data_IF_313295148294
#
_entry.id   IF_313295148294
#
_cell.length_a   1.000
_cell.length_b   1.000
_cell.length_c   1.000
_cell.angle_alpha   90.00
_cell.angle_beta   90.00
_cell.angle_gamma   90.00
#
_symmetry.space_group_name_H-M   'P 1'
#
loop_
_entity.id
_entity.type
_entity.pdbx_description
1 polymer ?
#
# COMPACT_ATOMS: atom_id res chain seq x y z
N UNK A 1 51.44 -67.43 12.48
CA UNK A 1 51.50 -66.43 11.60
C UNK A 1 52.05 -67.58 10.05
N UNK A 2 53.03 -68.53 10.64
CA UNK A 2 53.61 -69.25 9.15
C UNK A 2 53.00 -70.19 8.19
N UNK A 3 51.81 -70.65 8.77
CA UNK A 3 51.04 -71.75 8.08
C UNK A 3 49.83 -71.23 7.21
N UNK A 4 49.58 -70.11 7.22
CA UNK A 4 48.85 -69.16 6.51
C UNK A 4 48.76 -68.34 4.78
N UNK A 5 50.64 -68.76 5.27
CA UNK A 5 51.11 -68.09 3.45
C UNK A 5 51.59 -69.61 2.83
N UNK A 6 51.65 -70.78 3.42
CA UNK A 6 52.34 -71.68 2.73
C UNK A 6 50.72 -72.30 1.90
N UNK A 7 49.73 -71.82 2.13
CA UNK A 7 48.33 -72.57 0.99
C UNK A 7 48.35 -72.02 0.22
N UNK A 8 48.65 -70.68 0.29
CA UNK A 8 48.66 -69.80 -1.00
C UNK A 8 49.28 -69.77 -2.06
N UNK A 9 50.72 -70.66 -1.93
CA UNK A 9 51.17 -71.40 -3.70
C UNK A 9 50.40 -72.57 -3.55
N UNK A 10 49.70 -73.13 -3.30
CA UNK A 10 49.31 -74.47 -3.77
C UNK A 10 47.87 -74.57 -4.87
N UNK A 11 47.54 -73.29 -4.47
CA UNK A 11 46.66 -73.12 -5.75
C UNK A 11 46.73 -71.24 -6.29
N UNK A 12 47.44 -71.34 -7.45
CA UNK A 12 47.67 -70.44 -7.29
C UNK A 12 46.08 -68.86 -8.26
N UNK A 13 45.57 -70.03 -8.95
CA UNK A 13 44.58 -69.37 -9.35
C UNK A 13 43.06 -68.58 -8.32
N UNK A 14 43.10 -69.35 -7.26
CA UNK A 14 42.11 -69.12 -6.06
C UNK A 14 43.07 -67.75 -5.39
N UNK A 15 44.46 -67.60 -5.21
CA UNK A 15 45.04 -66.34 -4.32
C UNK A 15 44.96 -65.50 -5.51
N UNK A 16 45.15 -65.78 -6.65
CA UNK A 16 44.83 -64.23 -7.73
C UNK A 16 43.18 -64.08 -7.98
N UNK A 17 42.39 -64.79 -7.64
CA UNK A 17 40.81 -64.14 -7.37
C UNK A 17 41.01 -63.70 -6.27
N UNK A 18 41.73 -64.10 -4.71
CA UNK A 18 41.20 -63.72 -3.51
C UNK A 18 41.75 -62.04 -3.37
N UNK A 19 42.89 -62.15 -4.64
CA UNK A 19 43.85 -60.59 -4.17
C UNK A 19 42.79 -59.89 -5.33
N UNK A 20 42.37 -60.24 -6.20
CA UNK A 20 41.40 -58.90 -7.15
C UNK A 20 40.28 -58.61 -6.20
N UNK A 21 39.52 -59.84 -5.80
CA UNK A 21 38.47 -59.47 -4.78
C UNK A 21 39.03 -58.79 -3.48
N UNK A 22 40.28 -58.36 -3.06
CA UNK A 22 40.71 -57.51 -2.01
C UNK A 22 40.74 -56.35 -3.07
N UNK A 23 41.10 -56.00 -4.22
CA UNK A 23 41.23 -55.26 -5.14
C UNK A 23 40.42 -54.19 -5.42
N UNK A 24 39.28 -54.84 -5.64
CA UNK A 24 37.85 -54.56 -5.80
C UNK A 24 36.88 -54.32 -4.76
N UNK A 25 37.04 -54.73 -3.70
CA UNK A 25 36.54 -54.35 -2.36
C UNK A 25 37.44 -53.23 -2.03
N UNK A 26 38.49 -52.45 -2.49
CA UNK A 26 39.52 -51.83 -1.49
C UNK A 26 39.11 -50.30 -2.17
N UNK A 27 39.28 -50.58 -3.66
CA UNK A 27 39.03 -49.94 -4.55
C UNK A 27 37.38 -49.52 -4.65
N UNK A 28 36.43 -49.68 -4.22
CA UNK A 28 34.90 -50.01 -3.91
C UNK A 28 34.77 -49.06 -2.49
N UNK A 29 35.59 -50.00 -1.74
CA UNK A 29 35.41 -48.68 -0.31
C UNK A 29 35.99 -47.43 -0.26
N UNK A 30 37.16 -47.03 -1.09
CA UNK A 30 37.79 -45.90 -1.42
C UNK A 30 37.01 -45.21 -2.44
N UNK A 31 36.18 -45.42 -3.43
CA UNK A 31 35.31 -44.65 -4.18
C UNK A 31 34.19 -44.27 -2.99
N UNK A 32 33.38 -45.29 -2.28
CA UNK A 32 32.43 -44.90 -1.17
C UNK A 32 33.49 -43.62 -0.28
N UNK A 33 33.93 -44.03 0.27
CA UNK A 33 34.50 -42.48 0.87
C UNK A 33 35.19 -41.57 0.18
N UNK A 34 35.24 -41.50 -0.84
CA UNK A 34 35.58 -40.12 -1.68
C UNK A 34 34.31 -39.70 -2.20
N UNK A 35 32.96 -40.42 -2.29
CA UNK A 35 31.63 -40.02 -2.54
C UNK A 35 30.90 -39.35 -1.58
N UNK A 36 31.47 -40.00 -0.37
CA UNK A 36 30.39 -39.26 1.27
C UNK A 36 31.23 -38.61 1.42
N UNK A 37 32.82 -37.99 0.88
CA UNK A 37 33.99 -36.79 1.52
C UNK A 37 33.31 -35.31 0.68
N UNK A 38 32.88 -36.26 -0.52
CA UNK A 38 32.65 -35.33 -1.91
C UNK A 38 30.78 -34.65 -1.79
N UNK A 39 29.91 -35.95 -1.23
CA UNK A 39 28.32 -35.36 -0.85
C UNK A 39 28.98 -34.43 0.08
N UNK A 40 29.12 -34.92 1.10
CA UNK A 40 29.46 -33.73 2.86
C UNK A 40 29.35 -32.74 2.11
N UNK A 41 30.77 -32.20 1.67
CA UNK A 41 30.81 -31.04 1.60
C UNK A 41 30.25 -30.34 0.26
N UNK A 42 29.82 -30.93 -0.88
CA UNK A 42 28.78 -30.23 -1.45
C UNK A 42 27.29 -30.29 -0.50
N UNK A 43 26.86 -30.70 0.15
CA UNK A 43 25.83 -30.51 1.26
C UNK A 43 26.11 -29.48 1.86
N UNK A 44 27.51 -29.52 2.43
CA UNK A 44 27.78 -27.61 3.07
C UNK A 44 27.79 -26.72 2.15
N UNK A 45 28.38 -27.10 1.00
CA UNK A 45 28.52 -25.46 0.41
C UNK A 45 26.91 -25.30 -0.09
N UNK A 46 26.20 -26.18 -0.69
CA UNK A 46 24.61 -25.78 -0.65
C UNK A 46 24.24 -25.12 0.40
N UNK A 47 24.39 -25.57 1.45
CA UNK A 47 24.00 -24.52 2.85
C UNK A 47 24.46 -24.02 2.60
N UNK A 48 25.41 -23.56 2.78
CA UNK A 48 26.17 -22.03 2.71
C UNK A 48 25.89 -21.40 1.66
N UNK A 49 25.13 -21.37 0.43
CA UNK A 49 24.84 -20.81 -0.79
C UNK A 49 23.61 -20.93 -0.66
N UNK A 50 22.83 -21.16 -0.64
CA UNK A 50 21.37 -21.24 -0.86
C UNK A 50 20.15 -20.53 0.91
N UNK A 51 19.81 -19.95 0.82
CA UNK A 51 18.99 -18.86 1.71
C UNK A 51 17.80 -19.34 1.69
N UNK A 52 17.00 -19.97 2.49
CA UNK A 52 15.36 -20.02 2.25
C UNK A 52 14.93 -18.96 2.56
N UNK A 53 13.66 -18.62 1.91
CA UNK A 53 13.03 -17.17 2.26
C UNK A 53 11.70 -17.75 2.36
N UNK A 54 11.68 -18.10 4.61
CA UNK A 54 10.15 -18.33 4.78
C UNK A 54 9.23 -17.03 4.69
N UNK A 55 8.45 -17.29 4.20
CA UNK A 55 7.34 -16.18 4.33
C UNK A 55 5.84 -16.80 4.45
N UNK A 56 5.10 -16.59 5.28
CA UNK A 56 4.19 -16.34 6.92
C UNK A 56 3.06 -14.80 5.69
N UNK A 57 2.04 -15.59 5.33
CA UNK A 57 1.16 -14.91 4.81
C UNK A 57 -0.13 -14.49 6.13
N UNK A 58 -0.06 -13.49 6.17
CA UNK A 58 -1.33 -13.38 7.41
C UNK A 58 -2.64 -13.17 7.35
N UNK A 59 -2.82 -13.16 5.97
CA UNK A 59 -4.21 -13.61 5.12
C UNK A 59 -4.88 -15.24 5.67
N UNK A 60 -3.62 -16.44 6.14
CA UNK A 60 -3.66 -17.35 6.34
C UNK A 60 -4.30 -17.24 7.97
N UNK A 61 -4.31 -16.10 8.58
CA UNK A 61 -4.86 -15.57 9.77
C UNK A 61 -5.88 -14.99 10.06
N UNK A 62 -6.17 -13.94 9.25
CA UNK A 62 -7.18 -13.02 9.37
C UNK A 62 -8.27 -13.37 8.13
N UNK A 63 -9.54 -12.82 8.18
CA UNK A 63 -10.68 -12.89 7.26
C UNK A 63 -9.91 -11.59 6.15
N UNK A 64 -10.38 -11.98 5.06
CA UNK A 64 -9.99 -10.63 3.72
C UNK A 64 -11.42 -9.99 3.72
N UNK A 65 -10.90 -9.04 3.27
CA UNK A 65 -12.03 -7.51 2.94
C UNK A 65 -12.79 -8.33 1.68
N UNK A 66 -12.87 -8.98 0.37
CA UNK A 66 -13.40 -9.44 0.06
C UNK A 66 -14.52 -10.60 0.42
N UNK A 67 -16.39 -10.46 0.62
CA UNK A 67 -17.15 -11.34 0.74
C UNK A 67 -17.27 -12.79 0.59
N UNK A 68 -16.24 -13.18 -0.52
CA UNK A 68 -16.62 -14.12 -1.53
C UNK A 68 -14.68 -15.52 -0.84
N UNK A 69 -14.26 -14.66 0.27
CA UNK A 69 -12.76 -14.95 0.50
C UNK A 69 -13.42 -16.27 1.45
N UNK A 70 -11.74 -17.45 1.42
CA UNK A 70 -12.22 -18.43 1.65
C UNK A 70 -12.02 -18.00 3.66
N UNK A 71 -12.45 -18.45 4.53
CA UNK A 71 -12.27 -18.26 5.82
C UNK A 71 -10.83 -18.58 6.15
N UNK A 72 -9.80 -17.91 7.10
CA UNK A 72 -8.92 -17.91 7.80
C UNK A 72 -8.55 -19.18 7.96
N UNK A 73 -7.28 -19.93 7.31
CA UNK A 73 -6.73 -21.88 7.84
C UNK A 73 -6.55 -21.75 9.28
N UNK A 74 -6.12 -20.57 10.15
CA UNK A 74 -5.43 -20.65 11.31
C UNK A 74 -6.34 -19.25 12.57
N UNK A 75 -6.48 -19.47 13.68
CA UNK A 75 -6.82 -18.97 14.30
C UNK A 75 -5.73 -17.37 14.49
N UNK A 76 -6.49 -16.07 13.83
CA UNK A 76 -5.30 -14.89 14.37
C UNK A 76 -5.12 -15.06 16.01
N UNK A 77 -4.94 -15.73 16.77
CA UNK A 77 -4.35 -15.69 18.45
C UNK A 77 -3.15 -16.32 18.22
N UNK A 78 -2.77 -16.98 17.10
CA UNK A 78 -1.49 -18.10 17.31
C UNK A 78 -0.60 -16.79 16.38
N UNK A 79 -0.70 -15.95 15.32
CA UNK A 79 -0.35 -14.74 14.41
C UNK A 79 1.25 -14.60 15.28
N UNK A 80 0.65 -13.95 16.34
CA UNK A 80 1.91 -13.32 17.34
C UNK A 80 3.10 -14.57 17.85
N UNK A 81 2.92 -15.83 18.30
CA UNK A 81 3.62 -17.53 18.51
C UNK A 81 3.78 -17.88 17.35
N UNK A 82 3.17 -17.88 16.11
CA UNK A 82 4.61 -18.32 14.97
C UNK A 82 5.29 -17.42 14.22
N UNK A 83 5.05 -16.06 14.42
CA UNK A 83 5.84 -15.04 14.08
C UNK A 83 7.17 -15.17 15.46
N UNK A 84 6.92 -14.93 17.01
CA UNK A 84 7.86 -15.26 17.69
C UNK A 84 8.64 -16.59 17.37
N UNK A 85 8.50 -17.61 17.47
CA UNK A 85 8.79 -18.83 17.25
C UNK A 85 9.66 -18.72 16.22
N UNK A 86 9.38 -18.85 14.80
CA UNK A 86 9.90 -18.16 13.78
C UNK A 86 11.15 -17.03 13.61
N UNK A 87 10.88 -16.39 14.99
CA UNK A 87 12.47 -15.32 15.06
C UNK A 87 13.39 -16.39 15.90
N UNK A 88 12.77 -16.99 16.90
CA UNK A 88 13.84 -17.65 18.32
C UNK A 88 14.19 -19.03 17.62
N UNK A 89 14.23 -19.13 16.34
CA UNK A 89 14.65 -20.56 15.33
C UNK A 89 16.48 -20.09 15.69
N UNK A 90 16.97 -21.19 15.43
CA UNK A 90 18.46 -21.25 15.10
C UNK A 90 18.38 -20.98 13.96
N UNK A 91 17.61 -21.79 12.97
CA UNK A 91 17.97 -21.65 11.55
C UNK A 91 17.51 -20.35 10.66
N UNK A 92 16.95 -19.45 11.61
CA UNK A 92 16.39 -18.11 11.01
C UNK A 92 17.80 -16.63 11.28
N UNK A 93 18.26 -16.64 10.12
CA UNK A 93 19.52 -15.33 9.61
C UNK A 93 18.90 -14.33 10.17
N UNK A 94 18.23 -13.95 9.69
CA UNK A 94 17.32 -12.43 9.50
C UNK A 94 15.74 -12.89 9.61
N UNK A 95 14.81 -12.01 10.14
CA UNK A 95 13.37 -11.82 9.90
C UNK A 95 12.97 -10.53 9.39
N UNK A 96 12.24 -10.25 8.65
CA UNK A 96 11.52 -8.53 8.53
C UNK A 96 10.43 -8.46 9.48
N UNK A 97 11.16 -7.40 10.36
CA UNK A 97 10.46 -6.35 11.62
C UNK A 97 10.26 -5.28 10.83
N UNK A 98 9.53 -4.65 10.14
CA UNK A 98 9.27 -3.47 9.84
C UNK A 98 8.42 -2.82 10.81
N UNK A 99 8.33 -1.53 10.92
CA UNK A 99 7.82 -0.65 11.65
C UNK A 99 7.44 0.30 10.52
N UNK A 100 6.27 0.75 10.66
CA UNK A 100 5.49 2.18 9.52
C UNK A 100 5.41 3.14 9.86
N UNK A 101 5.82 4.15 9.41
CA UNK A 101 5.59 5.89 10.02
C UNK A 101 5.72 6.83 8.73
N UNK A 102 5.27 7.74 8.45
CA UNK A 102 4.98 8.80 7.54
C UNK A 102 5.91 10.03 8.14
N UNK A 103 6.79 10.28 7.14
CA UNK A 103 7.59 11.66 7.31
C UNK A 103 7.30 13.10 6.37
N UNK A 104 6.89 13.53 6.88
CA UNK A 104 6.37 15.21 6.50
C UNK A 104 7.88 16.30 6.05
N UNK A 105 7.97 16.54 4.49
CA UNK A 105 8.68 17.77 4.18
C UNK A 105 7.89 18.49 3.04
N UNK A 106 7.74 19.96 3.54
CA UNK A 106 6.86 20.57 2.71
C UNK A 106 7.98 21.05 0.82
N UNK A 107 8.98 20.63 0.98
CA UNK A 107 9.63 20.49 -0.30
C UNK A 107 9.97 18.81 -0.82
N UNK A 108 9.29 17.71 -0.51
CA UNK A 108 9.06 16.89 -1.43
C UNK A 108 7.59 16.38 -1.44
N UNK A 109 7.34 15.49 -2.98
CA UNK A 109 6.09 15.20 -3.31
C UNK A 109 6.50 13.94 -3.72
N UNK A 110 5.11 13.34 -3.55
CA UNK A 110 5.25 11.95 -3.29
C UNK A 110 5.51 11.42 -4.88
N UNK A 111 5.98 10.12 -5.04
CA UNK A 111 6.13 9.38 -6.41
C UNK A 111 4.88 8.37 -6.87
N UNK A 112 3.73 9.46 -7.02
CA UNK A 112 2.56 8.74 -7.41
C UNK A 112 2.13 9.30 -8.46
N UNK A 113 1.80 7.96 -9.31
CA UNK A 113 1.30 8.48 -10.63
C UNK A 113 -0.89 8.68 -10.70
N UNK A 114 -0.83 9.42 -11.27
CA UNK A 114 -2.37 9.94 -11.79
C UNK A 114 -3.05 8.01 -12.03
N UNK A 115 -4.77 7.96 -11.68
CA UNK A 115 -5.20 6.48 -11.86
C UNK A 115 -6.16 6.47 -11.19
N UNK A 116 -6.13 5.33 -10.58
CA UNK A 116 -7.16 4.85 -9.44
C UNK A 116 -6.73 5.21 -7.97
N UNK A 117 -7.74 5.16 -7.29
CA UNK A 117 -7.47 5.46 -6.02
C UNK A 117 -6.24 4.19 -5.55
N UNK A 118 -6.55 2.69 -5.70
CA UNK A 118 -5.26 2.31 -4.87
C UNK A 118 -4.13 3.09 -5.36
N UNK A 119 -3.62 3.89 -6.43
CA UNK A 119 -2.23 4.10 -6.99
C UNK A 119 -2.35 5.45 -6.37
N UNK A 120 -3.33 6.34 -6.20
CA UNK A 120 -3.20 7.53 -5.78
C UNK A 120 -3.52 8.21 -4.21
N UNK A 121 -4.10 7.10 -3.84
CA UNK A 121 -4.79 7.37 -2.33
C UNK A 121 -3.43 7.16 -1.20
N UNK A 122 -3.46 8.04 -0.35
CA UNK A 122 -4.10 9.16 0.41
C UNK A 122 -4.14 10.78 -0.21
N UNK A 123 -2.87 10.34 -1.32
CA UNK A 123 -1.53 11.60 -1.93
C UNK A 123 -3.15 12.09 -3.47
N UNK A 124 -4.45 11.77 -3.11
CA UNK A 124 -5.08 11.92 -4.58
C UNK A 124 -6.03 13.31 -3.58
N UNK A 125 -6.36 13.23 -2.35
CA UNK A 125 -7.04 14.06 -1.40
C UNK A 125 -6.58 15.08 -1.41
N UNK A 126 -7.79 16.01 -1.78
CA UNK A 126 -7.38 17.69 -2.43
C UNK A 126 -8.46 18.41 -1.82
N UNK A 127 -8.17 19.92 -1.95
CA UNK A 127 -9.29 20.99 -1.71
C UNK A 127 -9.40 21.90 -2.82
N UNK A 128 -10.49 22.43 -3.48
CA UNK A 128 -10.49 22.88 -5.11
C UNK A 128 -11.71 23.67 -4.19
N UNK A 129 -11.16 25.12 -4.77
CA UNK A 129 -12.44 26.06 -4.65
C UNK A 129 -12.58 26.22 -5.96
N UNK A 130 -14.41 26.70 -6.16
CA UNK A 130 -14.81 27.06 -7.89
C UNK A 130 -15.88 27.30 -7.82
N UNK A 131 -16.57 27.50 -8.89
CA UNK A 131 -18.21 27.54 -9.57
C UNK A 131 -18.64 26.98 -10.00
N UNK A 132 -19.74 26.03 -9.96
CA UNK A 132 -20.43 25.26 -10.27
C UNK A 132 -21.09 25.68 -12.04
N UNK A 133 -20.31 25.22 -12.93
CA UNK A 133 -21.41 25.69 -14.36
C UNK A 133 -21.82 24.73 -14.82
N UNK A 134 -21.65 23.17 -14.21
CA UNK A 134 -23.09 22.40 -14.19
C UNK A 134 -23.36 21.73 -13.45
N UNK A 135 -24.48 20.91 -13.51
CA UNK A 135 -24.82 19.37 -12.74
C UNK A 135 -25.51 18.97 -13.19
N UNK A 136 -25.41 17.24 -13.67
CA UNK A 136 -26.12 16.33 -14.44
C UNK A 136 -26.35 15.15 -13.40
N UNK A 137 -27.35 14.81 -12.90
CA UNK A 137 -27.70 13.55 -12.17
C UNK A 137 -27.97 12.41 -13.66
N UNK A 138 -27.77 11.13 -13.20
CA UNK A 138 -27.44 10.25 -14.10
C UNK A 138 -28.25 9.13 -13.41
N UNK A 139 -28.91 8.60 -14.50
CA UNK A 139 -29.90 7.46 -13.85
C UNK A 139 -29.36 6.55 -13.03
N UNK A 140 -28.16 6.20 -13.10
CA UNK A 140 -27.50 5.50 -11.88
C UNK A 140 -27.72 6.59 -10.65
N UNK A 141 -27.03 5.94 -9.44
CA UNK A 141 -27.30 6.58 -7.97
C UNK A 141 -26.25 7.86 -8.24
N UNK A 142 -25.33 8.27 -9.38
CA UNK A 142 -24.54 8.86 -8.79
C UNK A 142 -25.04 10.45 -9.93
N UNK A 143 -24.15 11.68 -9.76
CA UNK A 143 -24.67 13.00 -10.45
C UNK A 143 -22.71 13.10 -10.49
N UNK A 144 -22.80 13.82 -12.05
CA UNK A 144 -21.42 14.62 -12.21
C UNK A 144 -21.90 16.10 -12.13
N UNK A 145 -20.97 16.89 -11.96
CA UNK A 145 -21.00 17.94 -11.24
C UNK A 145 -19.17 18.86 -12.05
N UNK A 146 -19.29 20.03 -12.88
CA UNK A 146 -18.36 20.38 -13.34
C UNK A 146 -17.96 21.78 -12.57
N UNK A 147 -16.88 22.22 -11.97
CA UNK A 147 -17.04 23.36 -11.28
C UNK A 147 -15.49 24.10 -12.43
N UNK A 148 -15.70 25.06 -12.41
CA UNK A 148 -14.15 25.97 -13.05
C UNK A 148 -13.52 26.13 -11.97
N UNK A 149 -12.54 26.12 -11.85
CA UNK A 149 -11.27 25.90 -10.80
C UNK A 149 -11.48 27.93 -10.44
N UNK A 150 -11.02 28.03 -9.27
CA UNK A 150 -10.92 29.59 -8.59
C UNK A 150 -9.31 29.62 -8.26
N UNK A 151 -8.67 29.76 -9.20
CA UNK A 151 -7.04 29.82 -8.85
C UNK A 151 -6.62 31.08 -7.76
N UNK A 152 -7.42 31.77 -7.87
CA UNK A 152 -7.22 33.35 -7.15
C UNK A 152 -7.52 32.83 -5.49
N UNK A 153 -7.89 31.75 -5.41
CA UNK A 153 -8.26 31.31 -3.87
C UNK A 153 -8.13 29.93 -3.60
N UNK A 154 -8.11 29.32 -2.10
CA UNK A 154 -7.62 28.35 -1.92
C UNK A 154 -7.62 26.69 -2.42
N UNK A 155 -6.40 26.36 -3.36
CA UNK A 155 -6.38 25.07 -3.98
C UNK A 155 -5.22 24.35 -3.46
N UNK A 156 -5.53 22.80 -3.33
CA UNK A 156 -4.22 21.62 -2.64
C UNK A 156 -4.61 20.75 -3.90
N UNK A 157 -3.91 21.28 -4.74
CA UNK A 157 -4.08 20.14 -6.03
C UNK A 157 -2.82 19.33 -5.92
N UNK A 158 -2.69 17.89 -6.34
CA UNK A 158 -1.48 17.24 -6.61
C UNK A 158 -0.57 17.35 -6.75
N UNK A 159 0.52 17.12 -6.87
CA UNK A 159 1.72 17.60 -8.12
C UNK A 159 1.63 16.38 -8.72
N UNK A 160 1.21 15.28 -9.11
CA UNK A 160 1.23 14.75 -10.17
C UNK A 160 -0.24 14.62 -11.21
N UNK A 161 -1.24 16.09 -10.44
CA UNK A 161 -1.62 16.18 -12.01
C UNK A 161 -1.41 17.60 -12.28
N UNK A 162 -0.84 18.49 -11.28
CA UNK A 162 -0.07 19.82 -11.73
C UNK A 162 1.05 19.43 -12.55
N UNK A 163 1.87 18.31 -12.63
CA UNK A 163 2.52 18.22 -13.86
C UNK A 163 1.99 18.47 -15.19
N UNK A 164 0.75 18.64 -15.20
CA UNK A 164 0.19 18.57 -17.00
C UNK A 164 -0.45 20.18 -16.37
N UNK A 165 -0.70 20.88 -17.66
CA UNK A 165 -1.40 22.00 -17.58
C UNK A 165 -2.53 22.40 -16.92
N UNK A 166 -2.16 23.65 -16.35
CA UNK A 166 -3.26 23.91 -15.27
C UNK A 166 -4.80 24.15 -15.95
N UNK A 167 -5.22 22.68 -15.31
CA UNK A 167 -7.02 22.52 -15.43
C UNK A 167 -7.85 23.44 -15.21
N UNK A 168 -8.40 23.93 -15.91
CA UNK A 168 -9.12 25.08 -15.69
C UNK A 168 -10.59 24.44 -15.03
N UNK A 169 -11.52 23.39 -15.40
CA UNK A 169 -12.59 22.57 -14.90
C UNK A 169 -11.81 21.32 -13.98
N UNK A 170 -12.77 21.16 -13.42
CA UNK A 170 -12.55 19.46 -12.45
C UNK A 170 -14.05 19.19 -12.50
N UNK A 171 -14.22 18.28 -12.79
CA UNK A 171 -15.43 16.74 -13.22
C UNK A 171 -15.43 16.14 -12.07
N UNK A 172 -16.76 16.28 -11.10
CA UNK A 172 -16.88 15.87 -9.73
C UNK A 172 -18.07 14.52 -9.75
N UNK A 173 -17.51 13.51 -9.93
CA UNK A 173 -18.64 12.20 -9.43
C UNK A 173 -18.88 12.47 -8.04
N UNK A 174 -20.27 12.25 -7.84
CA UNK A 174 -20.86 12.27 -6.56
C UNK A 174 -21.87 11.20 -6.52
N UNK A 175 -22.22 10.38 -5.47
CA UNK A 175 -23.36 9.63 -4.94
C UNK A 175 -24.56 10.45 -4.32
N UNK A 176 -24.48 11.24 -3.41
CA UNK A 176 -25.52 11.56 -2.58
C UNK A 176 -25.86 13.31 -2.94
N UNK A 177 -27.42 13.01 -2.04
CA UNK A 177 -27.94 14.52 -2.06
C UNK A 177 -27.57 14.54 -0.17
N UNK A 178 -27.90 16.34 -0.29
CA UNK A 178 -28.16 16.83 0.74
C UNK A 178 -29.07 16.26 2.08
N UNK A 179 -29.70 16.25 3.16
CA UNK A 179 -30.03 16.19 4.42
C UNK A 179 -31.69 16.71 3.68
N UNK A 180 -31.56 17.91 2.79
CA UNK A 180 -33.01 18.38 2.67
C UNK A 180 -32.86 17.88 1.02
N UNK A 181 -32.94 16.60 0.73
CA UNK A 181 -33.01 16.08 -0.38
C UNK A 181 -32.91 17.05 -1.68
N UNK A 182 -31.73 17.78 -1.90
CA UNK A 182 -31.51 19.01 -2.82
C UNK A 182 -30.29 18.46 -3.19
N UNK A 183 -29.73 18.93 -4.63
CA UNK A 183 -28.19 18.76 -5.09
C UNK A 183 -27.15 19.62 -4.13
N UNK A 184 -26.42 18.59 -4.02
CA UNK A 184 -25.20 19.23 -3.44
C UNK A 184 -24.63 20.17 -4.27
N UNK A 185 -25.06 20.61 -5.26
CA UNK A 185 -24.41 22.10 -6.01
C UNK A 185 -25.58 22.26 -6.94
N UNK A 186 -25.73 23.47 -7.15
CA UNK A 186 -26.11 24.49 -7.80
C UNK A 186 -25.38 25.75 -9.15
N UNK A 187 -25.75 25.20 -10.09
CA UNK A 187 -25.05 26.16 -11.09
C UNK A 187 -25.04 27.95 -10.52
N UNK A 188 -23.81 28.29 -10.72
CA UNK A 188 -23.42 29.57 -10.40
C UNK A 188 -23.09 29.89 -9.33
N UNK A 189 -23.49 28.90 -8.28
CA UNK A 189 -22.78 29.35 -6.84
C UNK A 189 -21.44 28.50 -7.08
N UNK A 190 -20.48 29.68 -5.62
CA UNK A 190 -19.04 28.80 -5.38
C UNK A 190 -19.10 27.82 -4.27
N UNK A 191 -18.18 27.20 -4.29
CA UNK A 191 -17.76 25.87 -3.45
C UNK A 191 -16.37 25.67 -3.20
N UNK A 192 -16.40 25.17 -1.96
CA UNK A 192 -14.89 24.59 -1.17
C UNK A 192 -15.15 22.97 -1.33
N UNK A 193 -14.51 22.44 -1.83
CA UNK A 193 -14.82 20.74 -2.04
C UNK A 193 -13.56 19.86 -1.36
N UNK A 194 -13.61 19.22 -0.82
CA UNK A 194 -13.33 18.12 -0.14
C UNK A 194 -13.43 16.91 -1.47
N UNK A 195 -12.28 16.56 -1.72
CA UNK A 195 -12.29 15.95 -3.34
C UNK A 195 -11.33 14.69 -3.31
N UNK A 196 -11.40 13.77 -3.99
CA UNK A 196 -10.27 12.96 -4.42
C UNK A 196 -9.97 13.01 -5.83
N UNK A 197 -8.63 14.12 -6.50
CA UNK A 197 -8.45 14.13 -7.65
C UNK A 197 -7.42 12.80 -8.38
N UNK A 198 -8.30 11.92 -8.67
CA UNK A 198 -7.97 10.56 -9.30
C UNK A 198 -6.73 11.15 -10.86
N UNK A 199 -6.97 11.92 -11.50
CA UNK A 199 -6.21 11.97 -13.16
C UNK A 199 -6.70 13.40 -13.70
N UNK A 200 -5.73 13.69 -14.33
CA UNK A 200 -5.91 14.38 -15.61
C UNK A 200 -6.40 14.10 -17.00
N UNK A 201 -7.07 14.64 -17.75
CA UNK A 201 -7.31 14.29 -18.90
C UNK A 201 -8.08 15.70 -19.69
N UNK A 202 -8.10 15.21 -20.93
CA UNK A 202 -8.38 16.49 -22.25
C UNK A 202 -9.69 16.24 -22.79
N UNK A 203 -10.53 16.51 -22.42
CA UNK A 203 -11.48 16.48 -23.39
C UNK A 203 -11.62 17.60 -25.13
N UNK A 204 -12.60 17.22 -25.56
CA UNK A 204 -12.29 17.89 -27.53
C UNK A 204 -11.19 18.79 -27.74
N UNK A 205 -10.01 17.74 -27.32
CA UNK A 205 -8.59 18.09 -27.54
C UNK A 205 -8.15 19.97 -27.07
N UNK A 206 -9.01 20.35 -26.34
CA UNK A 206 -8.63 21.83 -25.99
C UNK A 206 -9.13 21.71 -24.23
N UNK A 207 -9.94 21.35 -23.93
CA UNK A 207 -10.84 21.21 -22.33
C UNK A 207 -9.68 20.62 -21.21
N UNK A 208 -9.55 20.69 -20.97
CA UNK A 208 -8.53 20.50 -19.15
C UNK A 208 -9.34 19.91 -18.40
N UNK A 209 -9.78 18.80 -17.98
CA UNK A 209 -9.99 18.28 -16.91
C UNK A 209 -9.29 18.06 -15.36
N UNK A 210 -9.77 17.93 -14.73
CA UNK A 210 -8.76 17.00 -13.43
C UNK A 210 -10.37 15.58 -13.53
N UNK A 211 -10.19 14.49 -13.18
CA UNK A 211 -11.25 13.41 -13.08
C UNK A 211 -11.35 13.43 -11.24
N UNK A 212 -12.08 13.81 -10.88
CA UNK A 212 -12.45 13.78 -8.93
C UNK A 212 -13.80 13.09 -8.88
N UNK A 213 -13.81 12.71 -7.44
CA UNK A 213 -14.62 11.80 -6.66
C UNK A 213 -14.93 12.26 -5.04
N UNK A 214 -16.18 12.84 -4.93
CA UNK A 214 -16.33 12.98 -3.46
C UNK A 214 -16.82 11.56 -2.76
N UNK A 215 -16.87 10.94 -3.12
CA UNK A 215 -17.32 8.96 -2.67
C UNK A 215 -16.90 8.15 -3.34
N UNK A 216 -17.11 6.75 -3.30
CA UNK A 216 -17.10 5.94 -4.29
C UNK A 216 -18.66 4.89 -4.03
N UNK A 217 -18.55 4.45 -4.94
CA UNK A 217 -19.75 3.79 -5.84
C UNK A 217 -19.50 2.26 -5.05
N UNK A 218 -18.87 2.29 -4.00
CA UNK A 218 -19.13 0.64 -3.80
C UNK A 218 -18.43 0.42 -2.24
N UNK A 219 -17.50 1.26 -1.87
CA UNK A 219 -17.16 1.10 -0.19
C UNK A 219 -17.63 2.41 0.34
N UNK A 220 -18.69 3.49 0.38
CA UNK A 220 -18.91 4.24 0.91
C UNK A 220 -20.38 4.46 0.96
N UNK A 221 -20.94 3.47 0.41
CA UNK A 221 -22.62 3.47 0.44
C UNK A 221 -22.84 3.76 2.02
N UNK A 222 -22.52 3.40 3.19
CA UNK A 222 -22.54 3.24 4.29
C UNK A 222 -22.75 4.61 5.24
N UNK A 223 -21.95 5.59 4.54
CA UNK A 223 -22.03 7.14 4.84
C UNK A 223 -23.11 7.77 4.94
N UNK A 224 -24.17 6.94 3.94
CA UNK A 224 -25.63 7.58 3.55
C UNK A 224 -26.38 6.49 4.19
N UNK A 225 -27.16 6.80 4.97
CA UNK A 225 -27.97 6.35 6.10
C UNK A 225 -29.20 6.17 5.47
N UNK A 226 -29.64 6.78 4.83
CA UNK A 226 -31.01 6.72 3.77
C UNK A 226 -31.22 6.91 2.83
N UNK A 227 -31.95 5.65 2.10
CA UNK A 227 -32.43 5.91 0.65
C UNK A 227 -33.39 6.19 0.64
N UNK A 228 -33.49 7.79 -0.57
CA UNK A 228 -34.63 8.31 -0.87
C UNK A 228 -35.19 8.01 -2.45
N UNK A 229 -36.36 7.27 -2.47
CA UNK A 229 -37.18 7.07 -3.53
C UNK A 229 -37.48 8.41 -4.43
N UNK A 230 -37.18 8.85 -5.94
CA UNK A 230 -37.03 9.63 -6.31
C UNK A 230 -39.16 9.80 -6.29
N UNK A 231 -39.77 10.79 -6.19
CA UNK A 231 -40.80 11.35 -6.74
C UNK A 231 -41.09 12.80 -7.60
N UNK A 232 -41.75 12.44 -8.67
CA UNK A 232 -41.92 12.84 -9.69
C UNK A 232 -42.37 14.61 -9.50
N UNK A 233 -43.86 14.41 -8.02
CA UNK A 233 -44.15 15.77 -7.59
C UNK A 233 -43.56 16.95 -6.52
N UNK A 234 -42.25 15.87 -6.43
CA UNK A 234 -41.66 17.05 -5.22
C UNK A 234 -40.07 17.21 -6.01
N UNK A 235 -39.47 16.45 -6.29
CA UNK A 235 -38.26 16.34 -6.81
C UNK A 235 -38.01 16.35 -8.34
N UNK A 236 -39.40 16.82 -9.31
CA UNK A 236 -38.73 16.88 -11.07
C UNK A 236 -37.94 18.35 -11.52
N UNK A 237 -38.44 19.05 -10.06
CA UNK A 237 -37.75 20.63 -10.53
C UNK A 237 -36.40 20.34 -9.83
N UNK A 238 -36.00 19.86 -9.22
CA UNK A 238 -34.15 20.05 -8.71
C UNK A 238 -33.80 18.85 -9.50
N UNK A 239 -34.17 18.02 -10.01
CA UNK A 239 -33.03 17.08 -10.38
C UNK A 239 -33.49 16.66 -11.48
N UNK A 240 -34.56 17.12 -12.21
CA UNK A 240 -34.95 16.65 -14.06
C UNK A 240 -35.91 15.69 -13.23
N UNK A 241 -36.26 14.86 -14.83
CA UNK A 241 -37.73 13.78 -15.07
C UNK A 241 -36.74 12.59 -15.01
N UNK A 242 -37.36 11.73 -14.18
CA UNK A 242 -36.64 9.71 -13.92
C UNK A 242 -37.44 9.21 -13.79
N UNK A 243 -37.44 7.94 -13.91
CA UNK A 243 -38.00 7.12 -13.61
C UNK A 243 -38.65 6.77 -11.98
N UNK A 244 -39.87 6.07 -11.47
CA UNK A 244 -39.94 6.41 -10.14
C UNK A 244 -39.68 5.19 -9.55
N UNK A 245 -38.50 4.11 -10.24
CA UNK A 245 -37.44 3.40 -8.93
C UNK A 245 -36.28 3.71 -8.88
N UNK A 246 -36.03 5.32 -9.68
CA UNK A 246 -34.72 5.74 -8.66
C UNK A 246 -34.67 6.43 -7.80
N UNK A 247 -33.22 5.63 -7.08
CA UNK A 247 -33.00 6.42 -6.01
C UNK A 247 -31.75 7.12 -5.55
N UNK A 248 -32.15 7.73 -4.55
CA UNK A 248 -30.77 8.81 -4.25
C UNK A 248 -30.32 8.27 -2.75
N UNK A 249 -28.80 8.46 -2.87
CA UNK A 249 -28.18 8.48 -1.09
C UNK A 249 -28.55 9.48 -0.97
N UNK A 250 -28.87 9.83 0.91
CA UNK A 250 -28.92 10.48 1.17
C UNK A 250 -27.52 10.84 2.86
N UNK A 251 -27.16 12.12 2.29
CA UNK A 251 -26.06 12.58 3.16
C UNK A 251 -26.72 13.18 4.72
N UNK A 252 -27.16 12.82 5.92
CA UNK A 252 -27.56 13.43 6.98
C UNK A 252 -26.33 13.66 8.02
N UNK A 253 -25.03 13.40 7.76
CA UNK A 253 -24.10 13.62 9.06
C UNK A 253 -23.21 14.97 8.25
N UNK A 254 -23.38 16.05 9.53
CA UNK A 254 -22.32 16.88 8.57
C UNK A 254 -20.66 16.98 8.65
N UNK A 255 -20.86 16.14 10.07
CA UNK A 255 -18.85 15.63 9.48
C UNK A 255 -18.42 14.42 8.16
N UNK A 256 -18.93 14.40 7.39
CA UNK A 256 -18.98 13.82 6.50
C UNK A 256 -18.99 14.56 5.07
N UNK A 257 -19.48 15.71 5.13
CA UNK A 257 -20.18 16.67 4.07
C UNK A 257 -18.60 17.02 3.26
N UNK A 258 -18.66 16.42 1.78
CA UNK A 258 -17.37 16.66 0.94
C UNK A 258 -17.71 17.74 -0.10
N UNK A 259 -18.69 18.51 0.25
CA UNK A 259 -18.56 19.40 -0.58
C UNK A 259 -19.35 20.80 0.64
N UNK A 260 -18.99 22.32 -0.09
CA UNK A 260 -19.57 23.23 0.81
C UNK A 260 -19.85 24.64 0.29
N UNK A 261 -20.69 25.03 0.05
CA UNK A 261 -21.01 26.34 -0.43
C UNK A 261 -20.60 27.58 0.43
N UNK A 262 -19.81 28.23 -0.23
CA UNK A 262 -19.16 29.45 0.78
C UNK A 262 -19.52 30.83 -0.04
N UNK A 263 -19.75 31.93 0.19
CA UNK A 263 -20.02 33.18 -0.03
C UNK A 263 -18.76 33.79 0.34
N UNK A 264 -17.96 33.38 0.60
CA UNK A 264 -16.56 34.37 0.89
C UNK A 264 -15.45 33.78 0.16
N UNK A 265 -14.30 34.16 0.40
CA UNK A 265 -13.20 33.23 0.12
C UNK A 265 -12.82 32.18 1.08
N UNK A 266 -12.74 31.08 0.56
CA UNK A 266 -12.33 29.67 1.06
C UNK A 266 -11.34 30.03 2.27
N UNK A 267 -10.53 31.38 2.37
CA UNK A 267 -9.63 31.54 3.69
C UNK A 267 -10.39 32.07 4.74
N UNK A 268 -11.66 33.10 4.59
CA UNK A 268 -12.32 33.25 5.60
C UNK A 268 -13.55 32.58 6.06
N UNK A 269 -13.73 31.51 5.01
CA UNK A 269 -14.55 30.72 5.59
C UNK A 269 -13.92 29.77 6.69
N UNK A 270 -12.91 29.52 6.38
CA UNK A 270 -12.17 28.60 7.36
C UNK A 270 -11.78 29.19 8.70
N UNK A 271 -11.52 30.64 8.64
CA UNK A 271 -10.87 31.09 9.64
C UNK A 271 -12.44 31.87 10.64
N UNK A 272 -13.65 31.35 9.96
CA UNK A 272 -15.09 31.57 11.23
C UNK A 272 -15.36 30.09 10.97
N UNK A 273 -15.11 29.53 10.85
CA UNK A 273 -15.92 28.05 10.85
C UNK A 273 -14.77 27.10 12.18
N UNK A 274 -13.79 27.18 11.82
CA UNK A 274 -12.28 26.36 12.78
C UNK A 274 -12.60 25.40 13.27
N UNK A 275 -12.88 24.21 12.17
CA UNK A 275 -13.25 22.93 12.91
C UNK A 275 -13.04 21.87 11.52
N UNK A 276 -14.16 21.08 10.94
CA UNK A 276 -13.66 20.21 9.92
C UNK A 276 -12.56 20.50 8.78
N UNK A 277 -13.46 21.94 8.67
CA UNK A 277 -12.57 22.30 7.22
C UNK A 277 -10.99 22.98 7.30
N UNK A 278 -10.73 23.09 8.39
CA UNK A 278 -9.47 23.59 8.42
C UNK A 278 -8.82 22.18 8.43
N UNK A 279 -9.20 21.27 9.24
CA UNK A 279 -8.50 20.05 9.49
C UNK A 279 -8.35 19.56 8.09
N UNK A 280 -9.27 19.42 7.48
CA UNK A 280 -9.00 18.71 6.08
C UNK A 280 -7.89 19.25 4.98
N UNK A 281 -8.19 20.65 4.98
CA UNK A 281 -6.88 21.38 4.65
C UNK A 281 -5.64 21.74 4.78
N UNK A 282 -6.03 21.22 6.22
CA UNK A 282 -3.83 21.18 6.56
C UNK A 282 -3.95 18.79 6.57
N UNK A 283 -4.41 18.35 6.71
CA UNK A 283 -4.68 17.16 6.16
C UNK A 283 -3.74 16.49 4.75
N UNK A 284 -4.61 17.58 3.68
CA UNK A 284 -4.14 17.36 2.84
C UNK A 284 -3.20 17.97 2.22
N UNK A 285 -2.32 19.35 2.75
CA UNK A 285 -0.76 20.17 2.79
C UNK A 285 0.36 19.13 3.24
N UNK A 286 -0.44 18.30 4.70
CA UNK A 286 0.55 17.80 4.90
C UNK A 286 1.09 15.86 4.18
N UNK A 287 -0.16 15.57 3.97
CA UNK A 287 -0.06 14.44 3.14
C UNK A 287 0.74 14.27 2.03
N UNK A 288 0.53 14.83 1.19
CA UNK A 288 0.69 15.32 -0.42
C UNK A 288 2.45 15.55 -0.39
N UNK A 289 2.72 16.12 1.28
CA UNK A 289 4.17 16.39 1.18
C UNK A 289 4.89 15.32 2.04
N UNK A 290 3.87 14.24 2.08
CA UNK A 290 4.36 12.63 2.93
C UNK A 290 5.11 11.66 2.26
N UNK A 291 6.33 11.39 2.93
CA UNK A 291 6.71 9.87 2.41
C UNK A 291 6.60 8.67 3.49
N UNK A 292 6.23 7.70 2.78
CA UNK A 292 6.64 6.17 3.50
C UNK A 292 7.71 6.24 4.23
N UNK A 293 7.93 6.18 5.68
CA UNK A 293 8.60 6.01 6.68
C UNK A 293 8.74 4.62 7.13
N UNK A 294 9.52 3.62 6.42
CA UNK A 294 10.01 2.26 6.80
C UNK A 294 11.48 2.23 7.76
N UNK A 295 10.92 1.47 9.03
CA UNK A 295 12.09 1.28 9.76
C UNK A 295 12.09 -0.32 9.83
N UNK A 296 13.53 -0.40 9.69
CA UNK A 296 13.81 -1.91 9.51
C UNK A 296 15.19 -1.88 10.40
N UNK A 297 15.42 -3.06 10.56
CA UNK A 297 16.76 -3.68 11.13
C UNK A 297 17.85 -3.90 10.00
N UNK A 298 17.04 -4.23 9.09
CA UNK A 298 17.88 -4.94 7.65
C UNK A 298 17.22 -5.14 6.05
N UNK A 299 17.46 -3.96 5.28
CA UNK A 299 16.21 -4.08 4.35
C UNK A 299 16.54 -5.11 3.53
N UNK A 300 17.96 -6.07 3.19
CA UNK A 300 17.21 -7.20 2.43
C UNK A 300 17.05 -8.49 3.19
N UNK A 301 16.18 -8.55 4.33
CA UNK A 301 15.05 -9.28 4.88
C UNK A 301 13.91 -9.33 4.39
N UNK A 302 13.42 -7.72 3.86
CA UNK A 302 12.26 -7.17 3.17
C UNK A 302 12.28 -8.25 2.07
N UNK A 303 10.85 -8.96 1.53
CA UNK A 303 10.68 -9.75 0.15
C UNK A 303 11.24 -9.37 -1.06
N UNK A 304 10.97 -8.04 -1.33
CA UNK A 304 11.22 -7.39 -2.63
C UNK A 304 12.99 -7.29 -2.62
N UNK A 305 13.34 -7.23 -1.55
CA UNK A 305 15.04 -6.86 -1.70
C UNK A 305 15.33 -8.76 -1.86
N UNK A 306 15.18 -9.24 -0.92
CA UNK A 306 15.32 -10.74 -1.09
C UNK A 306 15.30 -11.48 -2.39
N UNK A 307 13.82 -10.99 -3.22
CA UNK A 307 13.56 -11.61 -4.41
C UNK A 307 14.28 -10.76 -5.56
N UNK A 308 14.94 -9.97 -5.22
CA UNK A 308 15.81 -9.09 -6.39
C UNK A 308 14.36 -7.88 -6.95
N UNK A 309 13.41 -8.23 -6.52
CA UNK A 309 12.41 -7.30 -7.36
C UNK A 309 12.59 -5.36 -7.05
N UNK A 310 13.24 -5.38 -5.67
CA UNK A 310 13.96 -3.87 -5.47
C UNK A 310 15.61 -4.06 -4.97
N UNK A 311 16.15 -3.37 -5.33
CA UNK A 311 17.27 -3.56 -5.44
C UNK A 311 18.07 -1.98 -5.72
N UNK A 312 19.39 -1.95 -4.79
CA UNK A 312 20.41 -0.84 -4.47
C UNK A 312 20.76 -0.24 -6.02
N UNK A 313 20.60 0.85 -6.82
CA UNK A 313 21.30 1.30 -7.87
C UNK A 313 22.21 2.57 -7.86
N UNK A 314 22.24 3.08 -6.85
CA UNK A 314 23.19 4.36 -6.59
C UNK A 314 23.51 4.67 -4.82
N UNK A 315 24.93 4.61 -4.59
CA UNK A 315 25.08 5.05 -3.10
C UNK A 315 25.46 3.32 -2.84
N UNK A 316 25.07 3.12 -1.53
CA UNK A 316 24.90 1.79 -0.38
C UNK A 316 24.03 1.93 -0.02
N UNK A 317 23.62 0.33 1.06
CA UNK A 317 22.88 -0.10 1.98
C UNK A 317 23.02 0.94 2.87
N UNK A 318 21.90 0.06 3.68
CA UNK A 318 22.60 0.73 5.49
C UNK A 318 23.52 -0.42 5.78
N UNK A 319 24.33 -0.13 6.50
CA UNK A 319 25.09 -1.47 7.27
C UNK A 319 24.32 -1.46 8.75
N UNK A 320 25.08 -2.70 8.92
CA UNK A 320 24.57 -3.56 10.47
C UNK A 320 24.80 -2.52 11.13
N UNK A 321 26.16 -1.88 11.27
CA UNK A 321 26.53 -0.79 12.15
C UNK A 321 25.49 0.22 12.47
N UNK A 322 25.43 0.73 11.47
CA UNK A 322 24.30 2.30 10.74
C UNK A 322 22.89 1.54 11.87
N UNK A 323 22.14 0.33 11.47
CA UNK A 323 21.20 -0.31 11.95
C UNK A 323 21.24 -0.39 13.32
N UNK A 324 22.41 -1.26 14.10
CA UNK A 324 22.68 -1.11 15.81
C UNK A 324 23.12 -0.32 16.38
N UNK A 325 23.30 1.19 15.56
CA UNK A 325 23.58 2.52 16.01
C UNK A 325 22.18 3.27 16.12
N UNK A 326 21.66 3.25 15.18
CA UNK A 326 20.28 3.93 15.46
C UNK A 326 20.96 5.18 14.22
N UNK A 327 21.59 4.65 13.41
CA UNK A 327 21.99 6.10 12.87
C UNK A 327 21.29 7.03 11.73
N UNK A 328 21.35 7.93 11.72
CA UNK A 328 20.25 8.84 11.05
C UNK A 328 20.75 8.54 9.19
N UNK A 329 21.03 7.91 9.04
CA UNK A 329 20.77 7.77 7.25
C UNK A 329 19.89 6.89 6.91
N UNK A 330 19.45 7.25 5.18
CA UNK A 330 17.99 6.78 4.93
C UNK A 330 18.80 6.36 3.36
N UNK A 331 17.65 5.24 2.86
CA UNK A 331 18.10 5.09 1.36
C UNK A 331 16.37 5.22 1.09
N UNK A 332 16.12 6.03 -0.22
CA UNK A 332 15.28 6.09 -0.73
C UNK A 332 14.86 5.78 -2.77
N UNK A 333 14.03 5.66 -3.12
CA UNK A 333 13.89 5.13 -4.86
C UNK A 333 14.37 6.13 -5.03
N UNK A 334 15.05 5.71 -6.43
CA UNK A 334 15.86 6.57 -7.13
C UNK A 334 15.07 7.52 -7.97
N UNK A 335 13.58 6.96 -8.36
CA UNK A 335 12.04 7.71 -8.84
C UNK A 335 11.85 8.61 -7.98
N UNK A 336 11.97 8.59 -6.32
CA UNK A 336 11.50 9.88 -5.59
C UNK A 336 12.59 10.55 -5.57
N UNK A 337 13.63 10.34 -4.99
CA UNK A 337 14.90 11.47 -5.65
C UNK A 337 15.21 11.92 -6.32
N UNK A 338 14.48 11.46 -7.56
CA UNK A 338 14.85 12.29 -8.87
C UNK A 338 13.72 12.80 -9.37
N UNK A 339 12.59 12.90 -8.69
CA UNK A 339 11.26 14.05 -8.83
C UNK A 339 11.47 15.06 -7.90
N UNK A 340 11.97 14.72 -6.49
CA UNK A 340 12.55 15.89 -5.53
C UNK A 340 13.86 16.03 -5.76
N UNK A 341 14.31 16.10 -6.80
CA UNK A 341 15.76 16.87 -7.02
C UNK A 341 16.15 16.24 -6.20
N UNK A 342 17.07 15.18 -5.21
CA UNK A 342 17.49 14.28 -4.55
C UNK A 342 18.95 13.68 -4.64
N UNK A 343 19.85 14.00 -4.31
CA UNK A 343 21.26 13.21 -4.55
C UNK A 343 21.46 12.25 -3.38
N UNK A 344 22.52 11.46 -3.53
CA UNK A 344 22.92 10.86 -2.46
C UNK A 344 24.30 12.05 -1.42
N UNK A 345 24.08 11.93 0.05
CA UNK A 345 24.88 12.83 0.63
C UNK A 345 24.08 14.24 1.15
N UNK A 346 22.52 14.35 0.31
CA UNK A 346 21.74 15.19 0.79
C UNK A 346 21.19 14.90 1.96
N UNK A 347 20.33 16.06 2.56
CA UNK A 347 19.97 15.73 4.01
C UNK A 347 18.54 16.36 3.78
N UNK A 348 17.50 14.67 4.32
CA UNK A 348 15.74 14.81 4.51
C UNK A 348 15.31 14.87 5.89
N UNK A 349 14.88 16.42 6.02
CA UNK A 349 14.34 16.47 7.02
C UNK A 349 12.94 16.26 7.11
N UNK A 350 12.65 15.22 8.40
CA UNK A 350 11.38 14.87 8.41
C UNK A 350 10.50 15.07 9.51
N UNK A 351 9.50 16.05 9.33
CA UNK A 351 8.65 15.81 10.47
C UNK A 351 8.10 14.58 10.91
N UNK A 352 7.57 13.74 11.52
CA UNK A 352 7.24 12.53 11.71
C UNK A 352 5.71 12.01 12.49
N UNK A 353 5.12 10.98 11.73
CA UNK A 353 3.73 11.20 12.63
C UNK A 353 3.69 9.91 12.31
N UNK A 354 2.24 9.40 13.09
CA UNK A 354 1.65 8.04 12.94
C UNK A 354 0.34 7.71 11.92
N UNK A 355 0.69 7.18 11.60
CA UNK A 355 -0.87 6.58 10.18
C UNK A 355 -1.13 4.80 10.25
N UNK A 356 -2.74 5.05 10.36
CA UNK A 356 -3.42 4.31 10.48
C UNK A 356 -3.07 3.72 8.76
N UNK A 357 -3.92 2.21 8.17
CA UNK A 357 -4.10 2.02 7.12
C UNK A 357 -5.62 1.64 7.08
N UNK A 358 -6.05 2.34 5.66
CA UNK A 358 -7.18 1.48 5.00
C UNK A 358 -7.49 -0.04 4.61
N UNK A 359 -7.97 -0.61 4.16
CA UNK A 359 -8.05 -2.12 3.57
C UNK A 359 -8.93 -1.75 2.28
N UNK A 360 -8.22 -2.09 1.49
CA UNK A 360 -9.39 -2.34 -0.27
C UNK A 360 -8.87 -3.26 -0.71
N UNK A 361 -9.92 -4.20 -1.36
CA UNK A 361 -9.58 -5.32 -1.86
C UNK A 361 -9.09 -4.28 -3.76
N UNK A 362 -8.24 -5.22 -4.00
CA UNK A 362 -7.90 -4.95 -5.89
C UNK A 362 -7.70 -5.96 -6.34
N UNK A 363 -8.77 -6.74 -7.60
CA UNK A 363 -8.26 -7.19 -8.86
C UNK A 363 -7.26 -7.40 -9.35
N UNK A 364 -6.57 -9.16 -9.13
CA UNK A 364 -5.44 -9.37 -9.84
C UNK A 364 -5.70 -9.64 -11.41
N UNK A 365 -5.22 -8.84 -12.04
CA UNK A 365 -5.42 -8.50 -13.30
C UNK A 365 -4.22 -10.18 -13.78
N UNK A 366 -4.89 -10.47 -14.81
CA UNK A 366 -4.27 -11.19 -15.55
C UNK A 366 -3.46 -11.11 -16.27
N UNK A 367 -2.31 -11.78 -16.07
CA UNK A 367 -0.97 -11.94 -17.12
C UNK A 367 -1.40 -12.52 -18.44
N UNK A 368 -2.35 -13.03 -18.12
CA UNK A 368 -2.61 -14.44 -19.57
C UNK A 368 -3.90 -14.43 -20.34
N UNK A 369 -4.71 -12.84 -19.68
CA UNK A 369 -6.09 -12.45 -20.17
C UNK A 369 -6.30 -11.79 -21.57
N UNK A 370 -7.26 -12.41 -22.44
CA UNK A 370 -7.08 -11.76 -23.72
C UNK A 370 -7.87 -10.05 -23.37
N UNK A 371 -7.57 -9.54 -24.12
CA UNK A 371 -7.94 -7.73 -24.08
C UNK A 371 -9.05 -7.79 -24.13
N UNK A 372 -9.94 -7.71 -22.58
CA UNK A 372 -11.54 -7.00 -22.83
C UNK A 372 -12.38 -8.15 -22.23
N UNK A 373 -11.96 -9.47 -21.66
CA UNK A 373 -12.40 -10.45 -20.80
C UNK A 373 -12.24 -10.85 -19.79
N UNK A 374 -13.32 -9.94 -19.04
CA UNK A 374 -13.12 -10.17 -17.43
C UNK A 374 -13.40 -12.04 -17.01
N UNK A 375 -12.10 -12.53 -16.53
CA UNK A 375 -12.38 -13.65 -15.92
C UNK A 375 -12.17 -13.34 -14.30
N UNK A 376 -13.33 -14.36 -13.76
CA UNK A 376 -12.59 -14.83 -12.66
C UNK A 376 -12.64 -16.28 -12.26
N UNK A 377 -11.46 -16.26 -10.96
CA UNK A 377 -10.98 -17.57 -10.67
C UNK A 377 -11.71 -17.28 -9.40
N UNK A 378 -12.64 -18.32 -9.33
CA UNK A 378 -13.27 -19.20 -7.84
C UNK A 378 -12.06 -18.95 -7.05
N UNK A 379 -12.53 -17.92 -5.80
CA UNK A 379 -11.95 -17.83 -4.09
C UNK A 379 -10.37 -16.90 -4.59
N UNK A 380 -9.77 -16.69 -5.74
CA UNK A 380 -8.60 -16.10 -5.41
C UNK A 380 -8.15 -14.80 -6.29
N UNK A 381 -9.03 -13.73 -6.60
CA UNK A 381 -8.82 -13.11 -7.68
C UNK A 381 -8.50 -11.48 -7.10
N UNK A 382 -8.47 -11.54 -5.80
CA UNK A 382 -8.27 -9.80 -5.03
C UNK A 382 -7.05 -10.07 -4.43
N UNK A 383 -6.29 -9.30 -3.84
CA UNK A 383 -5.45 -9.17 -3.12
C UNK A 383 -5.98 -7.94 -2.50
N UNK A 384 -5.81 -8.28 -0.68
CA UNK A 384 -5.96 -6.73 0.15
C UNK A 384 -4.83 -5.72 -0.13
N UNK A 385 -5.39 -4.47 -0.46
CA UNK A 385 -3.95 -3.74 -0.77
C UNK A 385 -4.25 -2.94 0.58
N UNK A 386 -3.33 -1.64 0.97
CA UNK A 386 -3.29 -1.44 2.31
C UNK A 386 -2.76 -0.06 2.08
N UNK A 387 -4.09 1.13 2.44
CA UNK A 387 -3.68 2.52 1.71
C UNK A 387 -3.67 3.11 3.21
N UNK A 388 -2.59 4.02 3.29
CA UNK A 388 -2.42 5.38 4.28
C UNK A 388 -3.77 5.86 4.50
N UNK A 389 -4.32 6.13 5.43
CA UNK A 389 -4.87 7.60 5.57
C UNK A 389 -4.20 8.79 5.78
N UNK A 390 -3.38 8.58 5.61
CA UNK A 390 -2.59 10.38 5.63
C UNK A 390 -2.49 11.30 6.96
N UNK A 391 -2.07 11.88 6.89
CA UNK A 391 -2.01 12.90 8.57
C UNK A 391 -3.72 13.27 9.42
N UNK A 392 -3.18 12.78 10.49
CA UNK A 392 -3.87 13.04 11.63
C UNK A 392 -3.73 14.22 12.28
N UNK A 393 -4.59 15.64 11.86
CA UNK A 393 -4.19 16.44 12.61
C UNK A 393 -4.66 16.87 14.29
N UNK A 394 -5.36 15.57 15.02
CA UNK A 394 -5.44 15.15 16.25
C UNK A 394 -4.30 14.57 16.84
N UNK A 395 -3.58 13.30 16.17
CA UNK A 395 -2.44 12.93 16.33
C UNK A 395 -1.27 13.97 16.42
N UNK A 396 -1.06 14.76 15.35
CA UNK A 396 -0.21 15.50 14.93
C UNK A 396 1.69 14.92 14.82
N UNK A 397 2.72 15.70 14.84
CA UNK A 397 3.90 15.28 14.76
C UNK A 397 4.17 14.77 16.15
N UNK A 398 4.93 13.99 16.16
CA UNK A 398 5.55 13.52 18.00
C UNK A 398 7.21 14.06 17.58
N UNK A 399 7.70 13.82 16.75
CA UNK A 399 9.40 14.00 16.37
C UNK A 399 9.71 14.92 14.97
N UNK A 400 10.48 15.49 14.93
CA UNK A 400 11.92 15.58 13.70
C UNK A 400 12.65 15.59 13.78
N UNK A 401 13.32 14.73 12.47
CA UNK A 401 14.57 13.86 12.69
C UNK A 401 14.85 14.24 10.96
N UNK A 402 16.06 14.84 11.34
CA UNK A 402 16.97 14.59 9.74
C UNK A 402 17.82 13.29 9.28
N UNK A 403 17.79 12.87 8.18
CA UNK A 403 18.54 11.60 7.64
C UNK A 403 19.20 12.42 6.44
N UNK A 404 20.82 11.61 5.86
CA UNK A 404 21.54 11.84 5.54
C UNK A 404 20.81 10.37 4.17
N UNK A 405 20.94 10.63 2.82
CA UNK A 405 20.45 9.73 1.68
C UNK A 405 22.12 9.10 1.19
N UNK A 406 21.88 7.83 2.19
CA UNK A 406 22.80 7.00 1.86
C UNK A 406 23.26 5.81 0.14
N UNK A 407 22.00 5.89 -0.06
CA UNK A 407 21.90 4.46 -1.30
C UNK A 407 19.76 5.11 -2.04
N UNK A 408 20.24 4.83 -3.16
CA UNK A 408 18.67 4.79 -4.08
C UNK A 408 18.53 3.75 -4.43
N UNK A 409 17.10 3.13 -4.12
CA UNK A 409 16.85 1.82 -4.92
C UNK A 409 15.89 2.23 -6.19
N UNK A 410 16.10 0.65 -6.77
CA UNK A 410 15.01 0.38 -8.11
C UNK A 410 14.04 -0.43 -7.64
N UNK A 411 12.57 -0.42 -7.96
CA UNK A 411 11.67 -1.49 -8.15
C UNK A 411 11.64 -2.45 -9.43
N UNK A 412 11.60 -3.41 -9.45
CA UNK A 412 11.50 -4.11 -11.18
C UNK A 412 10.21 -3.40 -11.58
N UNK A 413 9.06 -3.12 -10.87
CA UNK A 413 8.18 -2.97 -10.73
C UNK A 413 6.95 -2.39 -10.13
N UNK A 414 6.54 -0.84 -10.65
CA UNK A 414 5.43 -0.21 -9.23
C UNK A 414 4.41 -1.62 -9.01
N UNK A 415 4.57 -1.69 -7.44
CA UNK A 415 3.73 -2.50 -6.98
C UNK A 415 2.22 -1.97 -6.49
N UNK A 416 1.09 -2.20 -5.70
CA UNK A 416 0.56 -1.61 -4.84
C UNK A 416 0.81 -2.04 -3.54
N UNK A 417 0.75 -1.73 -2.63
CA UNK A 417 1.07 -1.99 -1.53
C UNK A 417 0.58 -3.19 -0.68
N UNK A 418 1.25 -4.13 -0.73
CA UNK A 418 0.29 -5.41 0.45
C UNK A 418 1.49 -5.48 1.27
N UNK A 419 0.70 -7.22 2.13
CA UNK A 419 2.11 -7.84 3.03
C UNK A 419 3.38 -7.64 2.89
N UNK A 420 3.75 -8.33 1.47
CA UNK A 420 5.02 -8.52 0.90
C UNK A 420 5.68 -7.04 0.10
N UNK A 421 4.90 -6.20 -0.04
CA UNK A 421 5.00 -4.97 -1.44
C UNK A 421 5.19 -3.76 -0.67
N UNK A 422 5.81 -2.67 -1.09
CA UNK A 422 6.25 -1.11 -0.23
C UNK A 422 6.01 -0.49 -1.71
N UNK A 423 5.88 0.89 -1.33
CA UNK A 423 5.42 1.91 -2.67
C UNK A 423 7.13 2.31 -2.50
N UNK A 424 7.25 3.18 -4.43
CA UNK A 424 8.43 3.94 -4.33
C UNK A 424 8.23 5.04 -4.06
N UNK A 425 7.30 5.31 -3.43
CA UNK A 425 7.36 6.44 -1.63
C UNK A 425 7.99 5.66 -0.62
N UNK A 426 8.56 4.98 -0.32
CA UNK A 426 9.42 4.12 1.00
C UNK A 426 10.70 4.78 1.11
N UNK A 427 10.76 5.84 2.08
CA UNK A 427 12.08 5.55 2.65
C UNK A 427 12.69 4.59 4.17
N UNK A 428 13.48 3.99 3.83
CA UNK A 428 14.02 3.27 4.70
C UNK A 428 14.76 3.95 5.50
N UNK A 429 14.56 3.39 6.71
CA UNK A 429 15.50 4.17 7.91
C UNK A 429 15.81 3.02 8.96
N UNK A 430 16.89 3.00 9.77
CA UNK A 430 17.31 2.41 10.65
C UNK A 430 16.24 2.34 11.96
N UNK A 431 15.62 1.49 12.49
CA UNK A 431 14.44 0.88 13.12
C UNK A 431 14.83 1.99 14.20
N UNK A 432 15.99 1.80 15.04
CA UNK A 432 16.64 2.43 16.06
C UNK A 432 17.14 3.66 15.94
N UNK A 433 16.24 4.08 14.72
CA UNK A 433 16.80 5.82 14.43
C UNK A 433 15.45 7.01 15.63
N UNK A 434 14.64 6.16 15.71
CA UNK A 434 13.87 6.73 16.25
C UNK A 434 13.13 5.79 17.66
N UNK A 435 13.06 6.63 19.03
CA UNK A 435 12.38 5.73 19.85
C UNK A 435 10.62 5.65 20.07
N UNK A 436 10.56 4.20 19.64
CA UNK A 436 8.59 4.08 20.40
C UNK A 436 8.71 3.04 20.14
N UNK A 437 7.43 2.24 19.65
CA UNK A 437 6.88 0.96 19.44
C UNK A 437 5.63 1.55 18.15
N UNK A 438 6.16 1.53 17.14
CA UNK A 438 4.89 1.90 16.42
C UNK A 438 4.40 0.45 15.44
N UNK A 439 3.03 0.91 15.93
CA UNK A 439 2.45 -0.61 15.12
C UNK A 439 2.27 -1.62 15.15
N UNK A 440 2.44 -1.88 16.59
CA UNK A 440 2.75 -3.56 17.59
C UNK A 440 1.27 -3.83 18.07
N UNK A 441 0.24 -2.64 17.98
CA UNK A 441 -1.15 -3.24 18.40
C UNK A 441 -2.09 -3.91 17.48
N UNK A 442 -2.68 -4.90 17.25
CA UNK A 442 -3.90 -5.24 16.36
C UNK A 442 -5.00 -3.93 16.00
N UNK A 443 -4.83 -3.49 15.00
CA UNK A 443 -6.26 -2.55 14.51
C UNK A 443 -7.67 -3.63 14.69
N UNK A 444 -8.66 -2.63 15.39
CA UNK A 444 -9.57 -3.24 14.42
C UNK A 444 -10.24 -2.56 13.31
N UNK A 445 -10.55 -2.95 12.27
CA UNK A 445 -11.10 -2.93 11.14
C UNK A 445 -12.35 -3.44 11.09
N UNK A 446 -13.62 -2.66 11.05
CA UNK A 446 -14.99 -3.04 10.46
C UNK A 446 -15.25 -3.42 9.22
N UNK A 447 -15.56 -4.66 8.76
CA UNK A 447 -16.12 -4.90 7.42
C UNK A 447 -17.27 -4.50 7.31
N UNK A 448 -17.83 -3.73 6.84
CA UNK A 448 -19.73 -3.65 6.15
C UNK A 448 -19.43 -4.61 5.22
N UNK A 449 -20.72 -5.62 4.95
CA UNK A 449 -20.93 -6.34 4.02
C UNK A 449 -22.70 -6.62 3.97
N UNK A 450 -23.35 -6.00 2.70
CA UNK A 450 -24.70 -6.18 2.60
C UNK A 450 -25.04 -7.23 1.81
N UNK A 451 -25.50 -8.00 2.67
CA UNK A 451 -26.43 -8.68 2.01
C UNK A 451 -27.72 -9.00 1.57
N UNK A 452 -28.86 -8.83 2.66
CA UNK A 452 -30.21 -8.78 2.60
C UNK A 452 -30.67 -8.09 4.03
N UNK A 453 -29.66 -7.64 4.80
CA UNK A 453 -29.14 -6.46 5.72
C UNK A 453 -27.52 -5.86 5.75
N UNK A 454 -27.10 -5.05 6.31
CA UNK A 454 -26.23 -3.86 6.53
C UNK A 454 -25.58 -5.43 8.03
N UNK A 455 -24.35 -6.09 7.82
CA UNK A 455 -23.71 -6.70 8.75
C UNK A 455 -22.35 -5.98 8.67
N UNK A 456 -22.12 -5.56 10.04
CA UNK A 456 -20.63 -5.68 10.40
C UNK A 456 -20.26 -6.52 11.23
N UNK A 457 -19.01 -6.59 10.79
CA UNK A 457 -17.67 -7.76 11.47
C UNK A 457 -15.99 -6.92 11.49
N UNK A 458 -16.30 -6.50 13.14
CA UNK A 458 -14.87 -6.53 13.17
C UNK A 458 -13.98 -7.53 13.45
N UNK A 459 -12.97 -7.63 12.39
CA UNK A 459 -12.00 -8.31 12.28
C UNK A 459 -10.90 -7.51 13.45
N UNK A 460 -10.00 -8.16 13.97
CA UNK A 460 -8.64 -8.04 14.75
C UNK A 460 -7.71 -8.29 12.94
N UNK A 461 -7.35 -7.29 13.11
CA UNK A 461 -6.10 -7.35 11.86
C UNK A 461 -4.40 -6.51 12.64
N UNK A 462 -3.47 -7.45 11.99
CA UNK A 462 -2.18 -6.68 12.47
C UNK A 462 -2.61 -5.31 11.92
N UNK A 463 -2.07 -4.00 12.84
CA UNK A 463 -1.92 -2.66 12.40
C UNK A 463 -0.63 -2.29 11.15
N UNK A 464 0.06 -3.22 10.52
CA UNK A 464 1.01 -3.22 9.51
C UNK A 464 0.87 -4.42 8.94
N UNK A 465 0.86 -4.33 7.43
CA UNK A 465 1.38 -5.66 6.63
C UNK A 465 2.60 -6.48 6.36
N UNK A 466 2.93 -7.41 7.15
CA UNK A 466 4.14 -8.19 6.96
C UNK A 466 5.04 -7.64 8.06
N UNK A 467 5.09 -7.27 9.06
CA UNK A 467 5.26 -7.02 10.67
C UNK A 467 5.27 -7.90 11.88
#
# INVERSE_FOLDING_TARGET
MEYSLKSFYRTPAKSIIYILLLALTATSLCTSLAMWRYSSKSIKHVKDTFTTIGVLSELEFIEQSYVKADPPLYDYSFLSRVKNKAMESEYTVTADIREYLMGYNENIYADVKQGSEVETYPYCMSIVTGICESIEFQYSLNYKAVLRIDYSDLNIIPDFINKFEDPQLIDILGTYITEDNKSPFKVGEKYMVYVMCNSYYIHDGYVNYINARVDRIAGDYYKYEEYVEYDSTTMKEEFGEFDENKVFLKLNNPSLYMVQKIDTTAYDFIENEKGLWADRVERCKITQHSAELILTNQINSIYMFNTNEAYIVKGRNITDEEFANGAHVCVVSSSFATNNKLSIGDKLILKVYENDFKILSSTIKRTDGEEGVWRSLEGKDKLDVWLSKGFDPDKGFFTEIEYEIVGAYATEKKADRNEFTFTNNAVFVPQKSIEGDFNTEPTVHTIKRYTDKLVYTDLLRTSIPGS
#
